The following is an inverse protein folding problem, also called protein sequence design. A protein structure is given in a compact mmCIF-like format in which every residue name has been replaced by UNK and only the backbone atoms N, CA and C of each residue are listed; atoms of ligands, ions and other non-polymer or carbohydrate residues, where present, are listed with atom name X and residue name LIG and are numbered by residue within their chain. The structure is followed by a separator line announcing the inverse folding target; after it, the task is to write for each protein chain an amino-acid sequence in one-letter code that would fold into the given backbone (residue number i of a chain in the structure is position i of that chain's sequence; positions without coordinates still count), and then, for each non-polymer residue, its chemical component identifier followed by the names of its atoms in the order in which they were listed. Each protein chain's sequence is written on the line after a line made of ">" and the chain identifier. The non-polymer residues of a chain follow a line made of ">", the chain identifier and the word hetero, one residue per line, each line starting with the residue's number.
data_IF_161158942093
#
_entry.id   IF_161158942093
#
_cell.length_a   1.000
_cell.length_b   1.000
_cell.length_c   1.000
_cell.angle_alpha   90.00
_cell.angle_beta   90.00
_cell.angle_gamma   90.00
#
_symmetry.space_group_name_H-M   'P 1'
#
loop_
_entity.id
_entity.type
_entity.pdbx_description
1 polymer ?
#
# COMPACT_ATOMS: atom_id res chain seq x y z
N UNK A 1 -16.22 -6.47 24.08
CA UNK A 1 -15.95 -5.16 23.71
C UNK A 1 -14.83 -3.95 23.22
N UNK A 2 -13.83 -4.24 23.47
CA UNK A 2 -12.93 -3.36 23.28
C UNK A 2 -12.18 -4.41 21.87
N UNK A 3 -12.12 -5.94 22.38
CA UNK A 3 -12.23 -6.42 20.55
C UNK A 3 -13.10 -6.27 19.27
N UNK A 4 -14.35 -5.74 19.89
CA UNK A 4 -15.11 -5.43 18.47
C UNK A 4 -14.78 -4.02 18.05
N UNK A 5 -14.61 -3.47 18.99
CA UNK A 5 -14.12 -1.78 18.25
C UNK A 5 -12.59 -1.75 17.55
N UNK A 6 -11.74 -2.36 18.18
CA UNK A 6 -10.16 -2.69 17.71
C UNK A 6 -10.35 -3.04 16.10
N UNK A 7 -11.39 -4.88 16.45
CA UNK A 7 -11.70 -5.06 14.97
C UNK A 7 -12.10 -3.66 13.83
N UNK A 8 -13.09 -3.52 14.13
CA UNK A 8 -13.99 -2.40 13.55
C UNK A 8 -12.67 -1.12 12.93
N UNK A 9 -11.90 -0.57 13.73
CA UNK A 9 -10.89 0.65 13.14
C UNK A 9 -10.23 -0.07 12.66
N UNK A 10 -9.40 -1.47 12.72
CA UNK A 10 -8.58 -2.03 11.37
C UNK A 10 -9.26 -1.99 10.31
N UNK A 11 -10.54 -2.36 10.40
CA UNK A 11 -11.33 -2.85 9.12
C UNK A 11 -11.24 -1.17 8.44
N UNK A 12 -11.73 -0.29 9.15
CA UNK A 12 -12.19 0.74 8.06
C UNK A 12 -10.41 1.35 7.89
N UNK A 13 -9.22 1.19 8.93
CA UNK A 13 -7.90 1.48 8.35
C UNK A 13 -7.09 0.88 7.05
N UNK A 14 -7.62 -0.72 6.53
CA UNK A 14 -7.59 -1.08 5.41
C UNK A 14 -8.58 -0.84 4.32
N UNK A 15 -9.50 -0.50 4.93
CA UNK A 15 -10.29 0.39 3.69
C UNK A 15 -10.49 1.44 3.24
N UNK A 16 -9.72 2.48 4.02
CA UNK A 16 -9.47 3.37 4.02
C UNK A 16 -8.27 3.28 2.70
N UNK A 17 -6.89 2.37 2.47
CA UNK A 17 -6.15 1.98 2.14
C UNK A 17 -6.66 1.31 0.79
N UNK A 18 -7.50 1.00 0.65
CA UNK A 18 -8.62 0.44 -0.42
C UNK A 18 -8.98 1.12 -0.96
N UNK A 19 -9.39 2.38 -0.73
CA UNK A 19 -10.32 3.33 -1.72
C UNK A 19 -9.03 4.48 -2.15
N UNK A 20 -8.15 4.69 -1.20
CA UNK A 20 -6.87 6.07 -1.05
C UNK A 20 -5.85 5.46 -1.76
N UNK A 21 -5.44 4.10 -1.65
CA UNK A 21 -4.11 3.89 -2.15
C UNK A 21 -3.39 4.52 -3.36
N UNK A 22 -3.83 5.13 -4.17
CA UNK A 22 -3.44 5.66 -5.47
C UNK A 22 -3.06 7.08 -5.40
N UNK A 23 -3.45 8.15 -3.81
CA UNK A 23 -3.30 9.39 -3.42
C UNK A 23 -1.80 9.12 -2.78
N UNK A 24 -0.98 9.79 -3.86
CA UNK A 24 0.24 9.43 -3.27
C UNK A 24 0.81 10.07 -2.15
N UNK A 25 -0.26 11.55 -1.01
CA UNK A 25 0.21 11.71 -0.46
C UNK A 25 -0.56 11.46 0.93
N UNK A 26 -1.54 9.94 1.23
CA UNK A 26 -1.85 9.27 1.58
C UNK A 26 -0.81 8.77 2.95
N UNK A 27 -1.09 9.15 4.07
CA UNK A 27 -0.38 9.31 5.44
C UNK A 27 -0.94 8.77 6.71
N UNK A 28 -0.58 8.31 7.70
CA UNK A 28 -1.66 8.00 9.06
C UNK A 28 -1.70 9.15 9.34
N UNK A 29 -1.59 10.18 9.52
CA UNK A 29 -2.36 11.32 9.85
C UNK A 29 -3.67 11.29 9.22
N UNK A 30 -3.68 10.81 7.55
CA UNK A 30 -5.07 11.16 7.00
C UNK A 30 -6.09 10.04 8.06
N UNK A 31 -5.66 8.69 7.85
CA UNK A 31 -6.59 7.86 8.48
C UNK A 31 -6.79 8.18 9.81
N UNK A 32 -5.66 8.53 10.51
CA UNK A 32 -6.13 9.21 11.91
C UNK A 32 -7.36 10.23 12.30
N UNK A 33 -7.45 11.05 11.31
CA UNK A 33 -7.80 12.38 11.35
C UNK A 33 -9.86 11.71 10.99
N UNK A 34 -9.08 10.90 10.17
CA UNK A 34 -10.81 10.37 9.93
C UNK A 34 -11.53 9.24 10.95
N UNK A 35 -10.51 8.62 11.65
CA UNK A 35 -10.73 7.38 12.58
C UNK A 35 -11.42 8.44 14.33
N UNK A 36 -10.34 9.82 14.45
CA UNK A 36 -10.84 10.56 15.43
C UNK A 36 -9.50 9.64 16.76
N UNK A 37 -8.61 9.35 16.32
CA UNK A 37 -7.98 8.89 16.54
C UNK A 37 -6.38 9.74 16.88
N UNK A 38 -5.36 9.59 17.92
CA UNK A 38 -3.70 10.20 17.80
C UNK A 38 -3.39 9.33 17.24
N UNK A 39 -2.29 9.62 15.98
CA UNK A 39 -1.24 8.93 15.37
C UNK A 39 -0.71 7.61 16.28
N UNK A 40 -0.06 8.44 17.41
CA UNK A 40 0.89 7.11 18.33
C UNK A 40 -0.27 5.90 18.55
N UNK A 41 -1.24 6.63 18.92
CA UNK A 41 -2.37 5.16 19.81
C UNK A 41 -2.55 4.05 18.63
N UNK A 42 -3.06 4.71 17.02
CA UNK A 42 -3.42 4.00 16.10
C UNK A 42 -2.33 2.96 15.63
N UNK A 43 -0.89 3.70 16.03
CA UNK A 43 0.24 3.43 15.01
C UNK A 43 0.73 1.83 15.95
N UNK A 44 0.49 2.11 17.22
CA UNK A 44 0.94 1.06 17.96
C UNK A 44 -0.32 -0.13 18.12
N UNK A 45 -1.53 0.21 18.03
CA UNK A 45 -2.43 -0.52 18.02
C UNK A 45 -2.50 -1.83 16.69
N UNK A 46 -2.40 -0.93 15.26
CA UNK A 46 -2.43 -1.42 14.51
C UNK A 46 -1.31 -2.26 14.30
N UNK A 47 -0.25 -2.02 14.77
CA UNK A 47 1.18 -3.08 14.67
C UNK A 47 0.95 -3.99 15.68
N UNK A 48 0.56 -4.25 16.60
CA UNK A 48 0.01 -4.82 17.62
C UNK A 48 -0.84 -6.04 16.51
N UNK A 49 -2.29 -5.44 16.29
CA UNK A 49 -3.24 -6.75 16.10
C UNK A 49 -2.80 -7.62 14.74
N UNK A 50 -2.12 -6.33 13.71
CA UNK A 50 -1.72 -7.33 12.13
C UNK A 50 -0.65 -7.79 12.31
N UNK A 51 0.42 -7.51 13.07
CA UNK A 51 1.91 -7.50 13.06
C UNK A 51 2.86 -6.59 12.21
N UNK A 52 1.84 -5.41 11.63
CA UNK A 52 3.18 -4.94 10.60
C UNK A 52 2.41 -3.51 10.64
N UNK A 53 3.14 -2.43 10.25
CA UNK A 53 2.78 -1.09 10.54
C UNK A 53 1.84 -0.20 9.44
N UNK A 54 1.05 0.34 9.82
CA UNK A 54 0.13 0.77 8.36
C UNK A 54 1.18 1.31 7.58
N UNK A 55 2.19 1.59 7.19
CA UNK A 55 2.85 2.09 5.96
C UNK A 55 3.28 1.08 5.11
N UNK A 56 3.84 -0.36 6.04
CA UNK A 56 3.59 -1.46 5.14
C UNK A 56 2.75 -2.05 4.52
N UNK A 57 1.78 -2.07 5.47
CA UNK A 57 0.17 -2.60 4.79
C UNK A 57 0.15 -1.51 3.76
N UNK A 58 -0.27 -0.49 3.78
CA UNK A 58 -0.08 0.36 2.26
C UNK A 58 0.55 -0.14 1.23
N UNK A 59 2.29 -0.08 1.77
CA UNK A 59 3.23 -0.24 0.68
C UNK A 59 2.60 -1.87 -0.30
N UNK A 60 2.64 -2.45 0.79
CA UNK A 60 1.87 -3.79 0.10
C UNK A 60 0.96 -4.00 -0.70
N UNK A 61 -0.16 -3.31 -0.04
CA UNK A 61 -1.86 -2.98 -1.08
C UNK A 61 -0.59 -2.29 -2.46
N UNK A 62 -0.23 -1.30 -2.58
CA UNK A 62 0.39 -0.48 -3.91
C UNK A 62 0.94 -1.28 -4.83
N UNK A 63 1.90 -2.23 -4.23
CA UNK A 63 2.71 -3.42 -5.04
C UNK A 63 1.96 -4.65 -5.65
N UNK A 64 1.25 -4.95 -4.95
CA UNK A 64 0.28 -6.04 -4.94
C UNK A 64 -0.83 -5.33 -6.59
N UNK A 65 -1.48 -4.11 -6.35
CA UNK A 65 -1.90 -3.14 -7.62
C UNK A 65 -0.83 -3.20 -8.48
N UNK A 66 0.00 -2.90 -7.96
CA UNK A 66 1.31 -2.86 -9.02
C UNK A 66 1.51 -4.08 -10.54
N UNK A 67 1.17 -5.23 -9.89
CA UNK A 67 1.13 -6.77 -10.06
C UNK A 67 0.41 -6.73 -11.14
N UNK A 68 -0.67 -6.48 -10.53
CA UNK A 68 -2.14 -6.97 -11.14
C UNK A 68 -1.99 -5.85 -12.63
N UNK A 69 -1.32 -4.90 -12.60
CA UNK A 69 -1.70 -4.03 -13.65
C UNK A 69 0.12 -4.14 -14.48
N UNK A 70 0.93 -4.79 -13.77
CA UNK A 70 1.69 -5.64 -15.04
C UNK A 70 1.49 -6.93 -15.99
N UNK A 71 0.40 -7.57 -15.38
CA UNK A 71 0.26 -8.77 -15.70
C UNK A 71 -1.24 -8.59 -17.09
N UNK A 72 -2.06 -7.43 -16.51
CA UNK A 72 -3.31 -7.29 -17.19
C UNK A 72 -3.28 -5.98 -18.09
N UNK A 73 -2.18 -5.25 -17.77
CA UNK A 73 -1.98 -3.80 -19.26
C UNK A 73 -0.84 -4.26 -19.65
N UNK A 74 -0.52 -3.05 -21.06
CA UNK A 74 0.83 -3.01 -21.53
C UNK A 74 1.58 -1.37 -20.82
N UNK A 75 1.10 -1.03 -20.15
CA UNK A 75 1.38 0.45 -19.28
C UNK A 75 2.45 0.59 -19.25
N UNK A 76 3.68 1.74 -19.35
CA UNK A 76 5.03 1.67 -18.67
C UNK A 76 4.56 1.99 -17.22
N UNK A 77 6.07 1.06 -16.98
CA UNK A 77 6.70 1.41 -15.88
C UNK A 77 6.27 2.34 -15.02
N UNK A 78 6.38 3.80 -15.50
CA UNK A 78 6.26 5.14 -14.51
C UNK A 78 4.55 5.33 -15.15
N UNK A 79 3.77 4.88 -15.68
CA UNK A 79 2.19 4.74 -15.72
C UNK A 79 2.10 3.87 -14.49
N UNK A 80 2.39 2.79 -14.56
CA UNK A 80 1.61 2.14 -13.28
C UNK A 80 2.39 2.46 -11.79
N UNK A 81 3.52 3.22 -11.70
CA UNK A 81 3.90 4.03 -10.57
C UNK A 81 2.91 5.14 -10.38
N UNK A 82 2.16 5.71 -11.16
CA UNK A 82 1.34 6.77 -10.52
C UNK A 82 0.09 6.59 -10.28
N UNK A 83 -0.52 5.39 -11.48
CA UNK A 83 -1.91 4.40 -10.59
C UNK A 83 -1.28 4.34 -9.04
N UNK A 84 -0.33 3.58 -9.20
CA UNK A 84 -0.74 2.44 -7.45
C UNK A 84 -0.04 3.72 -6.68
N UNK A 85 0.49 5.42 -6.95
CA UNK A 85 0.44 6.31 -5.84
C UNK A 85 1.88 6.61 -5.66
N UNK A 86 2.29 6.22 -6.83
CA UNK A 86 4.25 6.90 -6.55
C UNK A 86 4.34 7.54 -7.44
N UNK A 87 4.82 8.99 -7.05
CA UNK A 87 5.07 10.14 -8.23
C UNK A 87 6.53 9.97 -8.60
N UNK A 88 7.49 9.09 -8.01
CA UNK A 88 8.85 8.99 -8.50
C UNK A 88 8.38 7.36 -8.83
N UNK A 89 9.13 7.12 -10.67
CA UNK A 89 9.08 6.00 -10.83
C UNK A 89 10.54 4.90 -10.51
N UNK A 90 11.62 5.81 -9.95
CA UNK A 90 12.58 5.27 -9.56
C UNK A 90 12.84 4.80 -8.63
N UNK A 91 12.01 5.53 -7.66
CA UNK A 91 11.58 5.07 -6.44
C UNK A 91 10.33 3.85 -6.20
N UNK A 92 9.41 3.86 -7.07
CA UNK A 92 8.85 2.79 -6.96
C UNK A 92 9.58 1.76 -7.70
N UNK A 93 10.57 1.47 -8.62
CA UNK A 93 11.18 0.27 -9.06
C UNK A 93 12.22 -0.36 -7.77
N UNK A 94 12.63 0.57 -6.85
CA UNK A 94 13.37 0.31 -6.19
C UNK A 94 12.82 -0.34 -4.97
N UNK A 95 11.33 0.18 -4.51
CA UNK A 95 10.49 -0.59 -3.24
C UNK A 95 10.14 -2.01 -4.17
N UNK A 96 9.37 -2.00 -5.10
CA UNK A 96 9.03 -3.56 -5.91
C UNK A 96 10.50 -4.33 -6.19
N UNK A 97 11.29 -4.24 -6.65
CA UNK A 97 12.60 -4.98 -6.59
C UNK A 97 12.99 -5.55 -5.15
N UNK A 98 12.82 -4.42 -3.93
CA UNK A 98 13.09 -5.20 -2.92
C UNK A 98 12.16 -5.72 -2.48
N UNK A 99 10.98 -5.78 -2.79
CA UNK A 99 10.04 -6.71 -2.20
C UNK A 99 10.41 -8.10 -2.93
N UNK A 100 9.96 -7.93 -4.40
CA UNK A 100 9.57 -9.26 -5.30
C UNK A 100 10.75 -9.78 -5.83
N UNK A 101 11.96 -8.88 -5.33
CA UNK A 101 13.45 -9.52 -6.28
C UNK A 101 13.70 -9.12 -7.16
N UNK A 102 13.24 -8.61 -8.09
CA UNK A 102 13.51 -8.32 -9.98
C UNK A 102 12.62 -6.57 -9.70
N UNK A 103 12.89 -6.57 -11.24
CA UNK A 103 12.38 -4.87 -11.34
C UNK A 103 10.94 -5.26 -12.16
N UNK A 104 10.46 -4.27 -11.98
CA UNK A 104 9.03 -4.09 -12.70
C UNK A 104 9.14 -4.74 -13.66
N UNK A 105 9.54 -4.29 -14.41
CA UNK A 105 10.02 -4.50 -16.19
C UNK A 105 10.19 -6.10 -16.14
N UNK A 106 11.21 -6.43 -15.27
CA UNK A 106 12.03 -8.34 -15.12
C UNK A 106 10.72 -8.39 -14.99
N UNK A 107 9.64 -8.22 -14.10
CA UNK A 107 8.92 -8.64 -13.48
C UNK A 107 7.91 -9.33 -14.85
N UNK A 108 7.26 -8.25 -15.43
CA UNK A 108 6.59 -8.27 -16.84
C UNK A 108 6.92 -9.21 -17.67
N UNK A 109 8.59 -9.53 -18.21
CA UNK A 109 9.22 -10.23 -18.94
C UNK A 109 9.04 -11.67 -18.55
N UNK A 110 9.35 -12.17 -16.98
CA UNK A 110 9.12 -13.75 -16.55
C UNK A 110 7.46 -13.79 -16.57
N UNK A 111 6.32 -13.07 -17.09
CA UNK A 111 5.23 -13.34 -16.92
C UNK A 111 4.57 -13.47 -18.41
N UNK A 112 5.45 -12.93 -19.32
CA UNK A 112 5.31 -13.02 -20.81
C UNK A 112 6.39 -13.98 -21.17
N UNK A 113 7.27 -14.59 -20.71
CA UNK A 113 7.71 -15.96 -20.95
C UNK A 113 7.39 -16.97 -20.48
#
# INVERSE_FOLDING_TARGET
>A
ERDNTTKKVILEARRYVENHYQDPSLSVEMICRELHMSPAYFSTMFRKVTGQTYIAYLTEVRLQKAVELLNETDDKTYVIAQKVGYQEQNYFSYVFKKRFGISPTKYRGTQNG
#
